data_IF_932976110794
#
_entry.id   IF_932976110794
#
_cell.length_a   1.000
_cell.length_b   1.000
_cell.length_c   1.000
_cell.angle_alpha   90.00
_cell.angle_beta   90.00
_cell.angle_gamma   90.00
#
_symmetry.space_group_name_H-M   'P 1'
#
loop_
_entity.id
_entity.type
_entity.pdbx_description
1 polymer ?
#
# COMPACT_ATOMS: atom_id res chain seq x y z
N UNK A 1 5.13 -14.24 19.31
CA UNK A 1 5.30 -14.45 17.65
C UNK A 1 3.98 -15.02 16.98
N UNK A 2 3.71 -13.97 16.02
CA UNK A 2 2.53 -14.17 15.26
C UNK A 2 2.41 -14.97 14.30
N UNK A 3 1.75 -16.22 14.03
CA UNK A 3 1.27 -17.12 13.38
C UNK A 3 -0.10 -17.30 13.09
N UNK A 4 -0.45 -16.75 11.87
CA UNK A 4 -2.20 -17.36 11.58
C UNK A 4 -2.35 -18.74 11.57
N UNK A 5 -3.58 -18.95 11.80
CA UNK A 5 -4.66 -20.11 12.28
C UNK A 5 -4.38 -20.97 10.33
N UNK A 6 -4.20 -22.62 10.54
CA UNK A 6 -4.62 -23.13 9.65
C UNK A 6 -6.05 -23.54 9.57
N UNK A 7 -6.84 -23.80 8.51
CA UNK A 7 -7.83 -24.30 8.36
C UNK A 7 -8.19 -26.20 9.93
N UNK A 8 -8.73 -25.49 10.20
CA UNK A 8 -8.87 -26.61 11.51
C UNK A 8 -10.78 -26.67 11.50
N UNK A 9 -10.94 -28.36 11.73
CA UNK A 9 -12.74 -28.19 11.11
C UNK A 9 -13.13 -28.03 12.58
N UNK A 10 -14.43 -27.75 12.15
CA UNK A 10 -15.79 -27.25 13.51
C UNK A 10 -15.67 -26.28 14.56
N UNK A 11 -16.31 -25.42 15.06
CA UNK A 11 -16.64 -23.90 14.61
C UNK A 11 -16.73 -23.31 15.89
N UNK A 12 -15.83 -23.94 16.71
CA UNK A 12 -15.87 -23.22 18.20
C UNK A 12 -14.35 -22.15 18.38
N UNK A 13 -14.05 -21.82 18.96
CA UNK A 13 -13.34 -20.75 19.35
C UNK A 13 -12.47 -19.87 18.27
N UNK A 14 -13.27 -18.33 18.19
CA UNK A 14 -12.94 -17.12 17.58
C UNK A 14 -12.48 -16.41 18.28
N UNK A 15 -11.98 -17.04 19.24
CA UNK A 15 -10.59 -15.49 19.96
C UNK A 15 -9.00 -15.79 19.56
N UNK A 16 -8.42 -16.27 18.74
CA UNK A 16 -7.30 -16.76 18.62
C UNK A 16 -6.14 -15.08 18.45
N UNK A 17 -6.87 -14.54 17.13
CA UNK A 17 -5.86 -13.77 16.53
C UNK A 17 -5.19 -12.74 16.74
N UNK A 18 -5.28 -12.29 18.45
CA UNK A 18 -4.47 -11.13 19.06
C UNK A 18 -3.65 -11.42 19.59
N UNK A 19 -3.82 -12.37 20.45
CA UNK A 19 -2.53 -13.29 21.51
C UNK A 19 -1.76 -13.83 20.37
N UNK A 20 -1.64 -13.76 18.89
CA UNK A 20 -0.66 -14.19 17.96
C UNK A 20 0.48 -12.56 18.35
N UNK A 21 -0.36 -12.04 17.79
CA UNK A 21 0.17 -10.59 17.70
C UNK A 21 0.97 -9.84 19.12
N UNK A 22 0.11 -10.02 20.28
CA UNK A 22 0.59 -9.51 21.63
C UNK A 22 0.70 -10.56 22.52
N UNK A 23 1.67 -10.41 23.24
CA UNK A 23 1.71 -11.75 24.34
C UNK A 23 2.07 -10.72 25.72
N UNK A 24 0.67 -10.62 26.38
CA UNK A 24 1.03 -10.03 28.00
C UNK A 24 1.93 -10.79 28.79
N UNK A 25 2.72 -10.17 29.17
CA UNK A 25 3.68 -10.46 30.17
C UNK A 25 3.04 -10.57 32.05
N UNK A 26 2.40 -11.56 32.21
CA UNK A 26 1.72 -11.70 33.39
C UNK A 26 2.85 -11.06 34.66
N UNK A 27 3.78 -11.29 35.16
CA UNK A 27 4.74 -10.74 35.75
C UNK A 27 4.86 -9.40 35.63
N UNK A 28 4.68 -8.59 34.36
CA UNK A 28 4.93 -7.36 34.62
C UNK A 28 3.66 -6.45 34.63
N UNK A 29 2.58 -7.25 34.71
CA UNK A 29 0.75 -7.81 34.41
C UNK A 29 0.33 -7.59 36.22
N UNK A 30 0.32 -8.04 36.65
CA UNK A 30 -0.33 -8.84 37.97
C UNK A 30 -0.89 -7.82 38.71
N UNK A 31 -2.46 -7.73 39.56
CA UNK A 31 -2.02 -6.80 40.42
C UNK A 31 -2.37 -5.24 40.28
N UNK A 32 -1.74 -4.71 38.92
CA UNK A 32 -0.96 -3.59 38.89
C UNK A 32 -2.50 -2.57 37.85
N UNK A 33 -2.36 -1.47 37.93
CA UNK A 33 -3.04 -0.71 36.97
C UNK A 33 -2.02 -0.21 35.55
N UNK A 34 -2.67 -0.40 34.49
CA UNK A 34 -2.04 -0.64 33.10
C UNK A 34 -2.41 0.53 32.56
N UNK A 35 -1.41 1.34 32.30
CA UNK A 35 -2.39 2.24 31.27
C UNK A 35 -1.49 2.02 29.98
N UNK A 36 -2.42 1.95 29.10
CA UNK A 36 -2.12 1.30 27.65
C UNK A 36 -2.10 2.26 26.56
N UNK A 37 -1.07 2.66 25.86
CA UNK A 37 -0.79 4.02 25.20
C UNK A 37 -1.28 3.31 23.78
N UNK A 38 -2.20 3.65 23.00
CA UNK A 38 -1.85 3.20 21.89
C UNK A 38 -2.38 4.42 20.44
N UNK A 39 -1.88 4.35 18.96
CA UNK A 39 -2.11 5.44 18.44
C UNK A 39 -3.24 5.91 17.97
N UNK A 40 -4.52 4.79 17.92
CA UNK A 40 -5.98 5.54 16.84
C UNK A 40 -6.26 4.31 17.40
N UNK A 41 -7.78 4.47 17.33
CA UNK A 41 -8.72 3.57 17.59
C UNK A 41 -9.92 4.00 16.24
N UNK A 42 -9.85 2.83 15.33
CA UNK A 42 -10.74 2.78 14.12
C UNK A 42 -11.92 2.11 14.08
N UNK A 43 -11.95 0.50 14.61
CA UNK A 43 -13.32 -0.25 14.36
C UNK A 43 -13.14 -0.67 16.20
N UNK A 44 -12.40 -0.60 17.11
CA UNK A 44 -12.36 -0.85 17.87
C UNK A 44 -11.65 -2.17 18.45
N UNK A 45 -12.10 -3.30 17.43
CA UNK A 45 -12.16 -4.67 17.62
C UNK A 45 -10.70 -4.68 17.56
N UNK A 46 -9.81 -4.58 17.40
CA UNK A 46 -7.82 -5.32 18.33
C UNK A 46 -7.82 -4.78 19.57
N UNK A 47 -8.51 -3.13 19.95
CA UNK A 47 -8.20 -2.79 21.53
C UNK A 47 -9.10 -3.83 22.11
N UNK A 48 -10.34 -4.04 21.74
CA UNK A 48 -11.23 -4.98 23.11
C UNK A 48 -10.31 -5.96 23.15
N UNK A 49 -9.60 -6.59 22.39
CA UNK A 49 -8.84 -7.91 22.21
C UNK A 49 -7.28 -7.59 23.35
N UNK A 50 -6.79 -6.80 23.22
CA UNK A 50 -5.46 -6.43 23.94
C UNK A 50 -6.20 -6.14 25.45
N UNK A 51 -7.10 -5.50 25.53
CA UNK A 51 -7.47 -5.06 27.45
C UNK A 51 -8.10 -6.24 27.66
N UNK A 52 -8.86 -7.10 27.04
CA UNK A 52 -9.22 -8.51 27.79
C UNK A 52 -8.20 -9.34 27.85
N UNK A 53 -6.89 -9.18 27.11
CA UNK A 53 -6.24 -10.13 27.60
C UNK A 53 -5.05 -9.58 28.40
N UNK A 54 -5.06 -8.27 28.63
CA UNK A 54 -4.21 -7.51 29.63
C UNK A 54 -5.06 -7.67 31.10
N UNK A 55 -6.02 -7.65 31.17
CA UNK A 55 -6.99 -7.73 32.04
C UNK A 55 -7.07 -9.45 32.43
N UNK A 56 -7.10 -10.38 31.59
CA UNK A 56 -6.86 -11.82 31.26
C UNK A 56 -5.27 -12.02 32.46
N UNK A 57 -4.36 -11.24 31.92
CA UNK A 57 -2.78 -11.65 32.47
C UNK A 57 -3.21 -11.09 34.49
N UNK A 58 -4.17 -10.60 34.53
CA UNK A 58 -3.90 -10.13 35.98
C UNK A 58 -3.94 -8.72 36.48
N UNK A 59 -4.21 -7.69 35.58
CA UNK A 59 -4.19 -6.46 35.33
C UNK A 59 -5.67 -5.85 36.56
N UNK A 60 -5.34 -5.04 37.47
CA UNK A 60 -6.46 -5.00 38.20
C UNK A 60 -7.31 -3.40 37.86
N UNK A 61 -6.43 -2.81 36.77
CA UNK A 61 -7.36 -1.80 36.14
C UNK A 61 -6.63 -1.39 34.91
N UNK A 62 -7.03 -1.11 33.28
CA UNK A 62 -6.79 -0.60 32.04
C UNK A 62 -7.18 0.60 32.20
N UNK A 63 -6.29 1.47 31.45
CA UNK A 63 -7.00 3.12 31.59
C UNK A 63 -5.91 3.05 29.60
N UNK A 64 -6.88 3.38 29.02
CA UNK A 64 -6.78 3.55 27.71
C UNK A 64 -6.33 4.98 27.31
N UNK A 65 -5.00 5.16 26.59
CA UNK A 65 -4.80 7.08 26.35
C UNK A 65 -3.89 6.79 24.55
N UNK A 66 -4.94 7.31 23.88
CA UNK A 66 -5.02 7.42 22.85
C UNK A 66 -3.99 8.97 22.17
N UNK A 67 -3.40 8.53 21.36
CA UNK A 67 -2.28 9.86 20.92
C UNK A 67 -2.79 10.77 19.85
N UNK A 68 -4.03 10.30 19.04
CA UNK A 68 -4.56 10.95 18.51
C UNK A 68 -6.37 11.15 18.73
N UNK A 69 -6.94 12.41 18.11
CA UNK A 69 -7.98 12.40 18.19
C UNK A 69 -9.60 10.98 17.70
N UNK A 70 -10.21 11.49 17.80
CA UNK A 70 -11.18 9.96 17.60
C UNK A 70 -11.35 10.36 16.40
N UNK A 71 -11.35 9.08 15.27
CA UNK A 71 -11.35 9.41 13.76
C UNK A 71 -12.85 8.89 13.77
N UNK A 72 -13.38 10.40 13.19
CA UNK A 72 -14.83 10.63 13.33
C UNK A 72 -15.33 10.50 11.62
N UNK A 73 -14.54 10.48 10.59
CA UNK A 73 -14.30 10.83 9.20
C UNK A 73 -13.37 9.90 8.43
N UNK A 74 -13.81 9.10 7.45
CA UNK A 74 -12.89 8.58 6.62
C UNK A 74 -11.72 9.57 5.69
N UNK A 75 -10.86 8.66 5.37
CA UNK A 75 -9.56 10.10 4.87
C UNK A 75 -10.06 9.72 3.11
N UNK A 76 -10.50 11.41 2.62
CA UNK A 76 -10.31 11.74 1.25
C UNK A 76 -9.00 11.53 0.12
N UNK A 77 -8.56 11.54 1.00
CA UNK A 77 -6.41 11.86 0.51
C UNK A 77 -5.46 10.91 0.64
N UNK A 78 -5.77 9.78 0.50
CA UNK A 78 -5.11 8.42 0.02
C UNK A 78 -4.46 7.62 1.31
N UNK A 79 -5.30 7.74 2.62
CA UNK A 79 -5.43 6.89 4.13
C UNK A 79 -6.30 5.85 3.80
N UNK A 80 -6.06 4.63 3.50
CA UNK A 80 -6.98 3.71 3.40
C UNK A 80 -7.97 3.61 4.81
N UNK A 81 -9.21 3.90 4.97
CA UNK A 81 -10.08 4.06 6.20
C UNK A 81 -11.45 3.84 6.16
N UNK A 82 -11.65 2.82 6.85
CA UNK A 82 -13.09 2.34 7.15
C UNK A 82 -14.63 3.50 6.30
N UNK A 83 -15.46 2.74 5.89
CA UNK A 83 -16.59 3.56 6.05
C UNK A 83 -17.01 4.38 7.04
N UNK A 84 -17.82 5.62 6.86
CA UNK A 84 -17.79 6.43 8.21
C UNK A 84 -19.12 5.31 9.08
N UNK A 85 -19.23 4.74 8.55
CA UNK A 85 -20.60 3.73 9.33
C UNK A 85 -19.76 2.95 10.12
N UNK A 86 -18.85 2.37 9.45
CA UNK A 86 -17.54 1.29 10.41
C UNK A 86 -16.66 2.42 11.02
N UNK A 87 -16.44 3.25 11.63
CA UNK A 87 -15.92 3.86 12.31
C UNK A 87 -16.69 4.14 14.31
N UNK A 88 -15.90 3.23 14.59
CA UNK A 88 -16.45 3.37 15.98
C UNK A 88 -16.68 4.73 16.69
N UNK A 89 -15.74 5.57 16.64
CA UNK A 89 -15.96 7.37 17.07
C UNK A 89 -16.72 7.84 16.24
N UNK A 90 -17.84 7.50 15.20
CA UNK A 90 -18.81 8.01 14.37
C UNK A 90 -20.23 7.77 15.13
N UNK A 91 -20.31 6.85 15.93
CA UNK A 91 -21.47 5.82 16.30
C UNK A 91 -21.48 5.95 17.71
N UNK A 92 -20.69 6.21 18.46
CA UNK A 92 -20.59 5.90 19.77
C UNK A 92 -19.71 7.23 20.28
N UNK A 93 -20.27 7.95 21.41
CA UNK A 93 -19.46 8.48 22.45
C UNK A 93 -18.12 8.19 23.08
N UNK A 94 -17.15 8.56 23.52
CA UNK A 94 -16.18 8.54 24.11
C UNK A 94 -16.73 7.43 25.21
N UNK A 95 -17.69 8.04 25.80
CA UNK A 95 -18.11 7.02 26.97
C UNK A 95 -18.56 5.52 26.57
N UNK A 96 -19.29 5.40 25.57
CA UNK A 96 -19.60 4.22 25.03
C UNK A 96 -18.58 3.64 24.62
N UNK A 97 -17.83 4.09 23.56
CA UNK A 97 -16.51 3.28 23.44
C UNK A 97 -15.62 2.79 24.38
N UNK A 98 -15.19 3.56 25.38
CA UNK A 98 -14.78 3.27 26.69
C UNK A 98 -15.35 2.08 27.29
N UNK A 99 -16.57 1.49 27.10
CA UNK A 99 -17.41 0.98 27.79
C UNK A 99 -17.07 -0.28 26.77
N UNK A 100 -17.85 -0.25 25.58
CA UNK A 100 -17.00 -1.53 24.18
C UNK A 100 -15.87 -1.91 24.40
N UNK A 101 -15.10 -1.38 25.04
CA UNK A 101 -13.67 -1.92 24.72
C UNK A 101 -13.37 -2.52 26.38
N UNK A 102 -14.05 -2.19 26.94
CA UNK A 102 -13.67 -3.03 28.68
C UNK A 102 -12.87 -2.13 29.39
N UNK A 103 -12.66 -0.56 28.67
CA UNK A 103 -11.35 0.10 29.39
C UNK A 103 -12.21 0.53 31.10
N UNK A 104 -10.92 0.64 31.84
CA UNK A 104 -11.73 1.83 33.05
C UNK A 104 -12.09 3.16 32.74
N UNK A 105 -11.24 3.90 31.88
CA UNK A 105 -10.94 4.72 31.78
C UNK A 105 -10.14 4.88 30.00
N UNK A 106 -10.75 5.87 29.20
CA UNK A 106 -10.17 6.14 27.62
C UNK A 106 -10.29 7.57 27.40
N UNK A 107 -8.82 8.05 27.54
CA UNK A 107 -8.91 9.48 27.20
C UNK A 107 -8.25 9.64 25.51
N UNK A 108 -8.14 10.03 24.53
CA UNK A 108 -7.79 10.97 23.46
C UNK A 108 -7.07 11.74 23.15
N UNK A 109 -6.26 12.07 22.75
CA UNK A 109 -5.52 13.57 22.20
C UNK A 109 -6.69 14.89 21.52
N UNK A 110 -6.84 15.76 22.47
CA UNK A 110 -8.07 16.90 21.90
C UNK A 110 -7.81 17.17 20.70
N UNK A 111 -8.65 17.75 20.00
CA UNK A 111 -8.26 18.40 18.32
C UNK A 111 -7.51 19.28 18.32
N UNK A 112 -8.12 20.15 19.88
CA UNK A 112 -7.09 21.53 19.97
C UNK A 112 -5.68 20.68 20.18
N UNK A 113 -5.48 19.60 20.69
CA UNK A 113 -4.02 19.67 21.03
C UNK A 113 -3.53 19.10 19.60
N UNK A 114 -4.02 18.52 19.29
CA UNK A 114 -3.20 18.10 17.92
C UNK A 114 -2.94 19.71 17.17
N UNK A 115 -3.95 20.17 16.77
CA UNK A 115 -3.87 21.43 16.20
C UNK A 115 -2.26 22.40 16.56
N UNK A 116 -2.31 22.32 17.99
CA UNK A 116 -1.51 23.48 18.54
C UNK A 116 -0.09 22.38 18.33
N UNK A 117 0.56 21.44 18.03
CA UNK A 117 1.47 20.48 17.64
C UNK A 117 1.51 21.04 16.33
N UNK A 118 0.86 21.16 15.12
CA UNK A 118 1.34 21.34 13.91
C UNK A 118 1.11 22.94 13.72
N UNK A 119 0.91 23.97 14.25
CA UNK A 119 0.94 25.31 14.05
C UNK A 119 2.47 25.59 14.35
N UNK A 120 3.04 24.61 14.49
CA UNK A 120 4.39 24.95 13.91
C UNK A 120 4.94 24.49 12.60
N UNK A 121 4.40 23.96 11.60
CA UNK A 121 4.80 23.25 10.50
C UNK A 121 4.24 24.34 9.57
N UNK A 122 5.09 24.84 8.17
CA UNK A 122 5.10 25.45 7.45
C UNK A 122 4.10 25.72 6.66
N UNK A 123 3.20 24.83 5.87
CA UNK A 123 1.82 24.82 5.81
C UNK A 123 0.65 24.21 6.51
N UNK A 124 0.75 23.97 7.89
CA UNK A 124 -0.19 23.21 8.56
C UNK A 124 -0.07 21.94 8.07
N UNK A 125 -1.63 21.53 8.65
CA UNK A 125 -1.95 19.84 8.37
C UNK A 125 -3.41 19.78 7.88
N UNK A 126 -3.08 18.74 7.21
CA UNK A 126 -5.54 18.33 7.57
C UNK A 126 -5.40 17.34 8.37
N UNK A 127 -6.87 17.49 9.36
CA UNK A 127 -7.19 17.26 10.31
C UNK A 127 -8.89 16.43 10.15
N UNK A 128 -8.75 16.29 9.03
CA UNK A 128 -10.27 16.26 8.25
C UNK A 128 -11.13 14.81 9.18
N UNK A 129 -9.98 13.73 9.39
CA UNK A 129 -10.38 12.52 9.57
C UNK A 129 -10.65 12.76 11.02
N UNK A 130 -10.70 13.60 11.98
CA UNK A 130 -11.17 14.24 13.75
C UNK A 130 -11.74 15.01 12.94
N UNK A 131 -11.72 16.29 12.46
CA UNK A 131 -12.30 17.54 12.17
C UNK A 131 -13.68 16.85 11.88
N UNK A 132 -14.44 16.63 10.16
CA UNK A 132 -15.11 15.77 9.89
C UNK A 132 -14.80 17.57 8.97
N UNK A 133 -13.72 18.35 8.56
CA UNK A 133 -13.79 19.27 7.93
C UNK A 133 -12.79 19.39 6.22
N UNK A 134 -13.64 18.81 5.53
CA UNK A 134 -12.51 17.88 4.40
C UNK A 134 -12.23 19.53 3.71
N UNK A 135 -10.45 20.11 3.63
CA UNK A 135 -10.32 20.91 2.68
C UNK A 135 -11.20 21.31 1.15
N UNK A 136 -10.95 20.12 0.81
CA UNK A 136 -11.37 20.01 -0.68
C UNK A 136 -12.75 19.65 -0.90
N UNK A 137 -13.96 20.30 -0.93
CA UNK A 137 -15.51 19.98 -0.88
C UNK A 137 -15.17 19.10 -2.23
N UNK A 138 -16.24 17.88 -1.83
CA UNK A 138 -16.57 16.70 -2.42
C UNK A 138 -17.48 17.46 -3.89
N UNK A 139 -17.10 17.43 -5.31
CA UNK A 139 -18.17 18.30 -6.51
C UNK A 139 -19.47 16.64 -6.37
N UNK A 140 -20.99 17.62 -6.42
CA UNK A 140 -21.70 16.76 -6.54
C UNK A 140 -21.85 15.56 -7.57
N UNK A 141 -21.83 14.27 -7.26
CA UNK A 141 -22.01 13.64 -8.12
C UNK A 141 -23.29 14.00 -9.42
N UNK A 142 -23.09 14.24 -10.01
CA UNK A 142 -24.21 14.25 -11.24
C UNK A 142 -24.66 12.77 -11.79
N UNK A 143 -26.15 12.27 -10.69
CA UNK A 143 -26.32 10.90 -11.36
C UNK A 143 -26.69 11.32 -13.50
N UNK A 144 -25.77 10.79 -13.58
CA UNK A 144 -25.84 10.60 -15.43
C UNK A 144 -26.60 9.43 -15.67
N UNK A 145 -27.70 9.44 -15.98
CA UNK A 145 -28.28 8.23 -16.50
C UNK A 145 -27.98 7.99 -17.60
N UNK A 146 -27.36 6.96 -18.09
CA UNK A 146 -26.50 6.05 -19.19
C UNK A 146 -27.60 6.17 -20.44
N UNK A 147 -28.15 7.03 -21.24
CA UNK A 147 -29.12 7.20 -22.23
C UNK A 147 -28.13 6.75 -23.49
N UNK A 148 -27.96 5.12 -23.80
CA UNK A 148 -27.15 4.68 -24.52
C UNK A 148 -27.52 5.60 -26.05
N UNK A 149 -26.25 5.86 -26.86
CA UNK A 149 -26.35 5.84 -28.14
C UNK A 149 -24.21 6.81 -27.83
N UNK A 150 -23.52 5.88 -28.44
CA UNK A 150 -22.23 6.67 -29.00
C UNK A 150 -21.18 5.50 -29.55
N UNK A 151 -21.36 4.72 -30.68
CA UNK A 151 -20.31 4.03 -31.26
C UNK A 151 -19.94 5.28 -32.64
N UNK A 152 -18.75 6.45 -32.49
CA UNK A 152 -18.36 6.98 -33.43
C UNK A 152 -16.91 6.29 -33.07
N UNK A 153 -16.44 6.25 -34.39
CA UNK A 153 -14.95 5.51 -35.00
C UNK A 153 -13.78 6.35 -34.38
N UNK A 154 -12.92 5.87 -33.72
CA UNK A 154 -11.63 6.94 -33.48
C UNK A 154 -10.30 6.26 -33.90
N UNK A 155 -9.77 6.97 -34.25
CA UNK A 155 -8.07 6.58 -34.42
C UNK A 155 -7.35 5.29 -33.20
N UNK A 156 -6.36 4.55 -33.63
CA UNK A 156 -5.42 4.06 -32.99
C UNK A 156 -4.37 4.35 -31.75
N UNK A 157 -5.04 4.72 -30.74
CA UNK A 157 -5.10 4.54 -29.47
C UNK A 157 -5.53 2.95 -28.79
N UNK A 158 -5.04 2.77 -28.28
CA UNK A 158 -5.41 1.60 -27.17
C UNK A 158 -6.73 1.84 -26.54
N UNK A 159 -7.68 1.79 -26.71
CA UNK A 159 -8.80 1.70 -25.80
C UNK A 159 -8.80 1.71 -24.58
N UNK A 160 -8.98 3.26 -24.13
CA UNK A 160 -8.72 3.37 -22.56
C UNK A 160 -7.74 3.61 -21.93
N UNK A 161 -6.50 3.54 -22.75
CA UNK A 161 -5.19 4.35 -22.01
C UNK A 161 -5.49 6.07 -22.19
N UNK A 162 -4.78 6.24 -21.20
CA UNK A 162 -5.38 7.69 -20.70
C UNK A 162 -3.47 8.79 -20.94
N UNK A 163 -3.14 9.65 -21.47
CA UNK A 163 -2.03 10.61 -20.62
C UNK A 163 -2.25 11.22 -19.31
N UNK A 164 -1.69 12.29 -18.99
CA UNK A 164 -1.94 13.03 -18.19
C UNK A 164 -2.81 14.17 -18.34
N UNK A 165 -2.48 14.76 -19.42
CA UNK A 165 -3.54 16.07 -19.70
C UNK A 165 -5.41 15.06 -19.88
N UNK A 166 -5.61 13.97 -20.28
CA UNK A 166 -6.53 13.62 -20.76
C UNK A 166 -7.25 13.10 -19.01
N UNK A 167 -6.41 12.33 -18.24
CA UNK A 167 -6.51 12.34 -16.23
C UNK A 167 -6.65 13.87 -16.29
N UNK A 168 -6.61 14.80 -16.52
CA UNK A 168 -6.37 15.77 -15.89
C UNK A 168 -7.82 16.38 -16.27
N UNK A 169 -8.26 16.49 -17.32
CA UNK A 169 -9.38 16.66 -17.97
C UNK A 169 -10.53 15.58 -17.35
N UNK A 170 -9.93 14.61 -17.45
CA UNK A 170 -11.30 13.37 -16.83
C UNK A 170 -11.48 13.93 -14.71
N UNK A 171 -10.41 14.30 -14.37
CA UNK A 171 -10.24 14.52 -13.15
C UNK A 171 -11.47 15.84 -12.84
N UNK A 172 -11.48 16.89 -13.90
CA UNK A 172 -11.54 18.05 -13.86
C UNK A 172 -13.17 18.27 -13.75
N UNK A 173 -13.55 17.25 -14.78
CA UNK A 173 -15.31 16.79 -15.64
C UNK A 173 -16.05 16.08 -14.51
N UNK A 174 -15.54 15.05 -13.44
CA UNK A 174 -15.47 14.03 -12.36
C UNK A 174 -16.11 13.08 -12.78
N UNK A 175 -15.27 12.72 -14.15
CA UNK A 175 -15.38 11.66 -14.86
C UNK A 175 -14.21 10.45 -14.14
N UNK A 176 -13.02 11.09 -13.30
CA UNK A 176 -11.89 9.90 -13.27
C UNK A 176 -11.67 10.76 -11.21
N UNK A 177 -11.41 9.94 -10.48
CA UNK A 177 -11.71 10.69 -8.91
C UNK A 177 -10.91 10.15 -8.40
N UNK A 178 -10.25 9.18 -9.00
CA UNK A 178 -9.39 7.67 -8.15
C UNK A 178 -8.31 7.52 -9.06
N UNK A 179 -6.49 7.17 -8.83
CA UNK A 179 -5.70 6.62 -9.57
C UNK A 179 -5.53 5.19 -8.50
N UNK A 180 -5.69 4.09 -9.00
CA UNK A 180 -4.77 2.94 -8.09
C UNK A 180 -3.48 2.89 -9.07
N UNK A 181 -2.64 3.28 -7.83
CA UNK A 181 -1.40 3.29 -8.34
C UNK A 181 -0.16 1.78 -7.43
N UNK A 182 -0.20 1.29 -8.29
CA UNK A 182 0.11 -0.02 -7.81
C UNK A 182 1.44 -0.95 -8.81
N UNK A 183 2.13 -1.65 -7.66
CA UNK A 183 2.82 -3.34 -8.07
C UNK A 183 2.38 -4.47 -8.54
N UNK A 184 3.13 -5.08 -9.38
CA UNK A 184 2.53 -6.65 -9.17
C UNK A 184 3.59 -7.19 -7.82
N UNK A 185 2.92 -7.51 -6.94
CA UNK A 185 3.68 -8.85 -5.88
C UNK A 185 4.24 -10.29 -6.59
N UNK A 186 4.91 -10.36 -5.63
CA UNK A 186 5.56 -12.14 -6.11
C UNK A 186 4.73 -12.94 -7.00
N UNK A 187 3.28 -13.02 -6.45
CA UNK A 187 2.23 -13.86 -7.23
C UNK A 187 1.63 -13.08 -8.51
N UNK A 188 1.68 -11.78 -8.34
CA UNK A 188 1.08 -10.94 -9.93
C UNK A 188 -0.08 -10.25 -9.22
N UNK A 189 -0.18 -10.19 -7.86
CA UNK A 189 -1.32 -9.25 -7.34
C UNK A 189 -1.58 -7.75 -8.00
N UNK A 190 -1.93 -6.78 -7.63
CA UNK A 190 -1.26 -5.52 -7.93
C UNK A 190 -1.78 -5.07 -6.36
N UNK A 191 -0.93 -4.68 -5.93
CA UNK A 191 -0.92 -4.51 -4.60
C UNK A 191 -0.19 -2.76 -4.43
N UNK A 192 -0.31 -1.81 -4.06
CA UNK A 192 -0.54 -0.17 -4.29
C UNK A 192 -1.45 0.77 -3.43
N UNK A 193 -1.59 1.68 -3.70
CA UNK A 193 -2.43 2.87 -3.31
C UNK A 193 -3.46 3.70 -4.31
N UNK A 194 -4.78 3.75 -3.43
CA UNK A 194 -5.79 4.13 -4.27
C UNK A 194 -5.45 5.82 -3.98
N UNK A 195 -5.15 6.69 -4.83
CA UNK A 195 -4.51 7.75 -4.96
C UNK A 195 -5.82 8.88 -5.56
N UNK A 196 -6.00 10.22 -4.87
CA UNK A 196 -6.92 10.88 -5.43
C UNK A 196 -6.29 11.24 -6.80
N UNK A 197 -7.02 11.74 -7.53
CA UNK A 197 -6.77 11.90 -9.31
C UNK A 197 -6.07 13.46 -8.83
N UNK A 198 -5.97 14.49 -8.30
CA UNK A 198 -5.43 15.40 -8.65
C UNK A 198 -4.29 15.48 -7.70
N UNK A 199 -4.13 14.74 -6.60
CA UNK A 199 -3.03 14.31 -5.80
C UNK A 199 -2.30 13.89 -6.34
N UNK A 200 -2.39 13.08 -7.45
CA UNK A 200 -1.83 12.23 -8.19
C UNK A 200 -1.21 13.00 -10.03
N UNK A 201 -1.76 13.80 -10.05
CA UNK A 201 -1.40 14.86 -10.99
C UNK A 201 -0.37 15.84 -10.40
N UNK A 202 -0.76 16.09 -9.49
CA UNK A 202 0.12 17.43 -8.44
C UNK A 202 1.81 16.99 -7.63
N UNK A 203 1.92 15.82 -7.37
CA UNK A 203 2.81 14.53 -6.56
C UNK A 203 3.11 13.78 -6.91
N UNK A 204 2.48 12.49 -7.26
CA UNK A 204 2.88 10.80 -7.52
C UNK A 204 3.27 11.34 -8.80
N UNK A 205 2.50 12.05 -9.92
CA UNK A 205 2.72 11.40 -10.96
C UNK A 205 4.38 12.45 -12.01
N UNK A 206 5.17 12.79 -11.24
CA UNK A 206 6.36 13.48 -11.19
C UNK A 206 7.32 12.71 -9.91
N UNK A 207 6.83 12.29 -8.45
CA UNK A 207 7.72 12.29 -6.95
C UNK A 207 7.39 10.76 -6.68
N UNK A 208 6.44 9.67 -7.38
CA UNK A 208 6.04 8.80 -6.82
C UNK A 208 5.38 8.76 -5.59
N UNK A 209 5.28 7.46 -5.31
CA UNK A 209 4.93 6.86 -3.57
C UNK A 209 5.78 6.17 -3.05
N UNK A 210 5.80 6.18 -2.02
CA UNK A 210 6.38 5.70 -1.25
C UNK A 210 5.78 4.33 -0.35
N UNK A 211 6.14 3.16 -0.37
CA UNK A 211 4.85 1.76 -0.18
C UNK A 211 5.86 0.57 0.55
N UNK A 212 5.71 0.03 1.53
CA UNK A 212 6.40 -0.94 1.88
C UNK A 212 6.97 -2.18 1.51
N UNK A 213 8.00 -2.30 1.39
CA UNK A 213 9.15 -3.29 1.17
C UNK A 213 8.58 -4.94 1.19
N UNK A 214 7.56 -5.08 2.50
CA UNK A 214 7.14 -6.25 2.81
C UNK A 214 6.02 -6.77 1.62
N UNK A 215 5.36 -5.60 0.77
CA UNK A 215 4.70 -5.88 -0.33
C UNK A 215 5.19 -6.59 -1.41
N UNK A 216 6.61 -6.80 -1.05
CA UNK A 216 7.45 -7.66 -1.72
C UNK A 216 8.01 -9.68 -1.42
N UNK A 217 7.40 -9.39 0.05
CA UNK A 217 7.71 -10.53 0.78
C UNK A 217 6.57 -11.27 2.07
N UNK A 218 5.29 -10.88 0.85
CA UNK A 218 4.31 -11.32 1.39
C UNK A 218 3.85 -12.31 0.71
N UNK A 219 2.90 -13.87 1.12
CA UNK A 219 2.21 -14.31 1.16
C UNK A 219 0.96 -14.32 0.04
N UNK A 220 0.11 -14.89 -0.30
CA UNK A 220 -1.36 -14.67 -0.75
C UNK A 220 -2.37 -14.28 0.35
N UNK A 221 -2.04 -14.22 1.67
CA UNK A 221 -2.43 -14.31 2.54
C UNK A 221 -2.23 -12.88 3.49
N UNK A 222 -1.50 -11.90 2.57
CA UNK A 222 -0.34 -11.01 2.72
C UNK A 222 0.22 -11.08 4.43
N UNK A 223 0.52 -12.64 4.38
CA UNK A 223 1.55 -12.31 6.12
C UNK A 223 3.08 -12.43 5.84
N UNK A 224 3.88 -12.08 6.23
CA UNK A 224 5.29 -11.67 6.08
C UNK A 224 6.10 -12.82 6.08
N UNK A 225 6.38 -13.70 4.99
CA UNK A 225 7.31 -14.81 4.60
C UNK A 225 8.77 -14.93 5.56
N UNK A 226 9.10 -15.63 6.51
CA UNK A 226 10.48 -15.61 7.16
C UNK A 226 11.40 -15.79 5.82
N UNK A 227 12.71 -15.64 5.56
CA UNK A 227 14.03 -16.29 5.13
C UNK A 227 14.21 -15.44 3.47
N UNK A 228 13.21 -13.75 3.71
CA UNK A 228 13.77 -13.05 2.38
C UNK A 228 15.24 -12.08 3.24
N UNK A 229 16.09 -12.20 2.58
CA UNK A 229 16.80 -11.24 3.27
C UNK A 229 16.50 -9.82 2.61
N UNK A 230 15.72 -9.56 1.82
CA UNK A 230 15.25 -8.47 1.03
C UNK A 230 14.74 -7.39 2.49
N UNK A 231 13.77 -8.38 2.99
CA UNK A 231 12.92 -7.63 4.47
C UNK A 231 12.81 -8.85 4.98
N UNK A 232 12.47 -8.43 6.61
CA UNK A 232 12.34 -9.65 7.45
C UNK A 232 11.80 -8.91 8.32
N UNK A 233 11.05 -10.02 9.55
CA UNK A 233 11.24 -9.95 10.69
C UNK A 233 11.95 -9.12 11.91
N UNK A 234 13.59 -9.88 11.38
CA UNK A 234 14.72 -9.49 12.47
C UNK A 234 15.03 -8.33 11.43
N UNK A 235 14.97 -7.58 10.09
CA UNK A 235 15.80 -6.78 10.06
C UNK A 235 14.80 -5.49 9.77
N UNK A 236 13.33 -5.91 9.89
CA UNK A 236 12.29 -4.78 9.94
C UNK A 236 11.89 -4.32 8.21
N UNK A 237 10.90 -4.08 7.97
CA UNK A 237 10.01 -3.60 6.65
C UNK A 237 10.39 -1.99 6.75
N UNK A 238 11.07 -1.96 5.63
CA UNK A 238 10.83 -0.34 5.51
C UNK A 238 10.62 -0.01 3.72
N UNK A 239 10.69 1.24 3.48
CA UNK A 239 10.16 1.45 2.26
C UNK A 239 10.90 1.37 1.27
N UNK A 240 9.98 0.94 0.35
CA UNK A 240 10.64 1.07 -1.26
C UNK A 240 9.77 2.39 -2.07
N UNK A 241 10.03 3.02 -3.35
CA UNK A 241 10.24 4.17 -4.02
C UNK A 241 9.47 3.16 -5.29
N UNK A 242 8.14 3.42 -5.26
CA UNK A 242 7.43 3.36 -6.27
C UNK A 242 6.75 3.98 -7.30
N UNK A 243 7.51 4.31 -8.61
CA UNK A 243 7.26 5.32 -9.34
C UNK A 243 6.29 4.62 -10.61
N UNK A 244 5.68 5.79 -11.05
CA UNK A 244 4.57 5.18 -11.85
C UNK A 244 4.96 5.14 -13.64
N UNK A 245 4.99 4.36 -13.79
CA UNK A 245 4.92 4.08 -15.66
C UNK A 245 3.91 4.85 -16.11
N UNK A 246 4.06 6.19 -16.54
CA UNK A 246 2.79 6.80 -17.22
C UNK A 246 2.30 6.38 -18.73
N UNK A 247 2.92 5.31 -18.91
CA UNK A 247 2.89 4.36 -20.55
C UNK A 247 2.13 3.82 -19.97
N UNK A 248 1.62 3.30 -18.79
CA UNK A 248 1.09 2.25 -18.56
C UNK A 248 -1.09 3.18 -17.63
N UNK A 249 -0.36 4.18 -17.72
CA UNK A 249 -1.95 4.79 -17.08
C UNK A 249 -3.16 4.55 -17.86
N UNK A 250 -4.17 3.98 -17.38
CA UNK A 250 -5.36 3.77 -18.12
C UNK A 250 -6.48 3.68 -16.92
N UNK A 251 -7.81 4.20 -17.81
CA UNK A 251 -8.79 4.11 -17.38
C UNK A 251 -9.08 2.36 -16.67
N UNK A 252 -9.63 2.26 -15.29
CA UNK A 252 -9.68 0.73 -14.63
C UNK A 252 -11.33 0.74 -14.90
N UNK A 253 -11.46 -0.60 -16.27
CA UNK A 253 -13.39 -0.56 -16.66
C UNK A 253 -13.48 -1.51 -15.76
N UNK A 254 -13.37 -1.85 -14.65
CA UNK A 254 -13.88 -2.33 -13.53
C UNK A 254 -14.47 -1.97 -12.43
N UNK A 255 -13.68 -0.52 -12.53
CA UNK A 255 -14.08 0.11 -11.39
C UNK A 255 -14.10 1.88 -11.75
N UNK A 256 -15.38 1.77 -11.19
CA UNK A 256 -16.23 3.32 -11.53
C UNK A 256 -15.22 4.80 -11.47
N UNK A 257 -14.87 5.45 -12.12
CA UNK A 257 -14.69 6.91 -11.35
C UNK A 257 -12.92 6.44 -11.39
N UNK A 258 -12.49 5.26 -12.10
CA UNK A 258 -10.73 5.45 -11.02
C UNK A 258 -10.15 4.70 -12.82
N UNK A 259 -8.93 5.48 -12.51
CA UNK A 259 -7.51 4.84 -13.18
C UNK A 259 -6.99 4.18 -12.88
N UNK A 260 -5.80 3.37 -13.19
CA UNK A 260 -4.76 2.84 -12.79
C UNK A 260 -3.36 2.93 -13.51
N UNK A 261 -2.59 2.89 -13.10
CA UNK A 261 -0.88 2.85 -13.90
C UNK A 261 -0.53 2.12 -12.64
N UNK A 262 0.88 1.06 -13.15
CA UNK A 262 1.48 0.00 -12.88
C UNK A 262 2.80 1.10 -12.49
N UNK A 263 3.59 0.79 -11.22
CA UNK A 263 4.75 1.37 -11.04
C UNK A 263 6.12 -0.04 -10.88
N UNK A 264 7.47 0.88 -11.26
CA UNK A 264 8.17 0.53 -11.00
C UNK A 264 8.92 0.64 -9.45
N UNK A 265 9.45 -0.21 -9.00
CA UNK A 265 9.70 -0.20 -7.86
C UNK A 265 11.70 0.38 -7.65
N UNK A 266 11.85 0.94 -6.67
CA UNK A 266 13.53 1.16 -6.53
C UNK A 266 13.72 1.27 -5.05
N UNK A 267 14.81 0.86 -4.72
CA UNK A 267 15.47 1.64 -3.33
C UNK A 267 15.61 3.19 -2.53
N UNK A 268 15.86 2.85 -1.41
CA UNK A 268 15.97 4.47 -1.01
C UNK A 268 17.27 5.30 -1.91
N UNK A 269 18.39 4.87 -2.21
CA UNK A 269 19.24 4.96 -3.24
C UNK A 269 19.06 5.29 -4.45
N UNK A 270 17.77 4.88 -5.25
CA UNK A 270 17.43 4.83 -6.39
C UNK A 270 17.91 3.67 -7.19
N UNK A 271 18.80 2.80 -6.72
CA UNK A 271 18.48 1.90 -7.50
C UNK A 271 17.30 1.02 -7.89
N UNK A 272 17.04 0.10 -8.92
CA UNK A 272 16.02 -0.77 -9.12
C UNK A 272 15.68 -1.86 -7.77
N UNK A 273 14.23 -2.31 -7.45
CA UNK A 273 14.46 -3.72 -6.99
C UNK A 273 14.91 -4.72 -8.00
N UNK A 274 15.54 -5.59 -7.80
CA UNK A 274 15.82 -6.79 -9.14
C UNK A 274 14.57 -7.52 -8.63
N UNK A 275 14.47 -8.38 -7.86
CA UNK A 275 13.31 -9.30 -7.41
C UNK A 275 11.80 -8.66 -7.70
N UNK A 276 11.96 -6.72 -7.86
CA UNK A 276 10.38 -6.72 -8.13
C UNK A 276 9.68 -7.73 -9.46
N UNK A 277 8.99 -8.27 -9.70
CA UNK A 277 8.47 -9.01 -10.59
C UNK A 277 8.22 -8.38 -12.03
N UNK A 278 8.21 -6.82 -12.35
CA UNK A 278 7.79 -6.19 -13.59
C UNK A 278 9.22 -5.71 -13.98
N UNK A 279 10.22 -5.92 -12.58
CA UNK A 279 11.79 -5.64 -13.36
C UNK A 279 12.16 -7.03 -13.69
N UNK A 280 11.78 -7.96 -13.11
CA UNK A 280 12.57 -9.23 -13.76
C UNK A 280 12.01 -9.84 -15.14
N UNK A 281 10.53 -8.90 -15.48
CA UNK A 281 10.22 -9.18 -16.80
C UNK A 281 11.34 -8.45 -17.72
N UNK A 282 11.53 -7.01 -17.31
CA UNK A 282 11.59 -6.28 -18.15
C UNK A 282 13.26 -6.30 -18.07
N UNK A 283 14.31 -7.43 -17.37
CA UNK A 283 15.90 -8.20 -17.79
C UNK A 283 14.99 -8.97 -18.31
N UNK A 284 14.18 -10.08 -18.91
CA UNK A 284 13.65 -10.76 -19.91
C UNK A 284 13.31 -9.74 -21.10
N UNK A 285 13.15 -8.92 -20.73
CA UNK A 285 12.76 -8.26 -22.05
C UNK A 285 14.30 -7.46 -22.95
N UNK A 286 15.00 -6.93 -22.08
CA UNK A 286 17.17 -6.78 -22.28
C UNK A 286 17.56 -7.68 -22.84
N UNK A 287 17.80 -9.30 -22.46
CA UNK A 287 17.88 -9.98 -23.10
C UNK A 287 17.55 -10.33 -24.48
N UNK A 288 16.13 -10.44 -24.61
CA UNK A 288 15.51 -10.78 -25.83
C UNK A 288 16.03 -9.82 -27.02
N UNK A 289 15.96 -8.55 -26.26
CA UNK A 289 16.52 -7.12 -27.38
C UNK A 289 17.75 -7.42 -27.52
N UNK A 290 18.47 -7.46 -26.62
CA UNK A 290 20.03 -7.99 -27.19
C UNK A 290 20.29 -9.00 -28.29
N UNK A 291 19.47 -10.08 -28.34
CA UNK A 291 19.28 -11.33 -29.03
C UNK A 291 18.86 -10.90 -30.64
N UNK A 292 18.24 -9.99 -30.31
CA UNK A 292 17.53 -9.58 -31.70
C UNK A 292 18.70 -8.47 -31.59
N UNK A 293 19.18 -7.89 -31.51
CA UNK A 293 20.11 -6.67 -31.50
C UNK A 293 21.26 -7.56 -32.46
N UNK A 294 21.74 -8.38 -31.66
CA UNK A 294 23.06 -9.33 -32.28
C UNK A 294 22.31 -10.52 -33.72
N UNK A 295 21.22 -10.91 -33.90
CA UNK A 295 20.95 -11.30 -34.98
C UNK A 295 20.34 -10.68 -36.05
N UNK A 296 20.31 -9.26 -36.19
CA UNK A 296 19.90 -8.15 -36.36
C UNK A 296 21.11 -8.16 -38.09
N UNK A 297 20.82 -8.48 -39.09
CA UNK A 297 21.47 -8.32 -39.85
C UNK A 297 21.10 -6.90 -40.38
N UNK A 298 20.20 -5.77 -39.96
CA UNK A 298 19.99 -4.29 -40.22
C UNK A 298 21.10 -3.50 -39.55
N UNK A 299 20.93 -3.85 -38.02
CA UNK A 299 22.06 -3.24 -37.22
C UNK A 299 23.32 -3.62 -37.48
N UNK A 300 24.24 -5.17 -37.98
CA UNK A 300 25.31 -5.23 -38.64
C UNK A 300 25.42 -3.69 -39.54
N UNK A 301 24.78 -4.11 -40.53
CA UNK A 301 25.19 -3.03 -41.68
C UNK A 301 24.73 -1.74 -41.48
N UNK A 302 24.04 -1.31 -40.62
CA UNK A 302 24.14 0.14 -39.90
C UNK A 302 25.05 0.84 -39.10
N UNK A 303 25.49 -0.33 -38.39
CA UNK A 303 26.74 0.11 -36.88
C UNK A 303 27.65 -0.19 -37.50
N UNK A 304 28.36 -1.11 -38.57
CA UNK A 304 29.31 -2.37 -38.83
C UNK A 304 29.76 -2.82 -37.50
N UNK A 305 30.28 -4.05 -37.83
CA UNK A 305 30.75 -5.26 -36.78
C UNK A 305 30.90 -4.92 -35.15
N UNK A 306 32.48 -4.20 -35.75
CA UNK A 306 32.90 -3.58 -34.73
C UNK A 306 32.42 -2.75 -33.35
N UNK A 307 31.29 -1.43 -34.11
CA UNK A 307 30.54 -1.10 -32.71
C UNK A 307 28.96 -2.05 -32.45
N UNK A 308 28.86 -2.86 -33.09
CA UNK A 308 27.75 -3.73 -32.80
C UNK A 308 28.42 -4.78 -31.55
N UNK A 309 29.76 -5.69 -31.92
CA UNK A 309 30.20 -6.40 -30.99
C UNK A 309 30.86 -5.18 -29.71
N UNK A 310 30.79 -4.19 -29.96
CA UNK A 310 31.14 -3.73 -28.71
C UNK A 310 30.38 -3.39 -27.54
N UNK A 311 28.67 -2.89 -27.97
CA UNK A 311 27.54 -3.16 -27.67
C UNK A 311 27.10 -3.96 -27.16
N UNK A 312 27.30 -5.07 -27.77
CA UNK A 312 26.36 -6.93 -27.23
C UNK A 312 27.42 -7.09 -26.15
N UNK A 313 29.03 -6.55 -25.80
CA UNK A 313 29.67 -6.77 -24.89
C UNK A 313 29.34 -6.37 -23.64
N UNK A 314 29.03 -4.50 -24.00
CA UNK A 314 28.15 -3.88 -22.70
C UNK A 314 27.21 -4.69 -22.16
N UNK A 315 26.30 -5.37 -22.99
CA UNK A 315 24.76 -5.96 -22.51
C UNK A 315 25.50 -7.58 -22.27
N UNK A 316 26.07 -8.56 -22.67
CA UNK A 316 26.13 -9.66 -22.32
C UNK A 316 27.09 -9.14 -20.83
N UNK A 317 28.11 -8.20 -20.29
CA UNK A 317 28.99 -8.07 -19.15
C UNK A 317 27.59 -7.81 -18.34
N UNK A 318 27.08 -6.66 -18.25
CA UNK A 318 26.02 -6.16 -17.09
C UNK A 318 25.08 -7.09 -17.05
N UNK A 319 24.91 -8.78 -18.23
CA UNK A 319 23.75 -9.84 -18.04
C UNK A 319 24.38 -10.89 -17.05
N UNK A 320 25.75 -11.01 -17.59
CA UNK A 320 26.24 -12.05 -16.49
C UNK A 320 26.46 -11.24 -15.40
N UNK A 321 26.85 -10.28 -14.69
CA UNK A 321 26.84 -9.84 -13.13
C UNK A 321 25.40 -10.07 -12.50
N UNK A 322 24.41 -9.84 -13.03
CA UNK A 322 23.04 -10.25 -12.86
C UNK A 322 22.98 -11.52 -12.44
N UNK A 323 23.28 -12.44 -13.69
CA UNK A 323 23.19 -14.12 -13.50
C UNK A 323 24.29 -14.52 -12.55
N UNK A 324 25.73 -14.03 -12.38
CA UNK A 324 26.30 -14.29 -11.37
C UNK A 324 25.52 -14.14 -10.29
N UNK A 325 24.63 -13.53 -9.74
CA UNK A 325 23.53 -13.40 -8.36
C UNK A 325 22.61 -13.91 -8.32
N UNK A 326 22.17 -14.73 -7.32
CA UNK A 326 20.87 -15.74 -6.90
C UNK A 326 20.03 -15.04 -5.92
N UNK A 327 19.08 -14.16 -6.21
CA UNK A 327 18.28 -13.45 -5.40
C UNK A 327 17.99 -14.69 -4.37
N UNK A 328 17.50 -14.17 -3.20
CA UNK A 328 16.69 -15.05 -1.87
C UNK A 328 15.20 -15.54 -2.76
N UNK A 329 14.94 -14.64 -3.34
CA UNK A 329 13.59 -14.75 -3.67
C UNK A 329 13.38 -16.13 -4.85
N UNK A 330 14.66 -16.31 -5.90
CA UNK A 330 14.80 -17.86 -6.74
C UNK A 330 15.62 -18.74 -5.76
N UNK A 331 16.35 -18.45 -4.61
CA UNK A 331 16.05 -19.60 -3.52
C UNK A 331 15.05 -20.28 -3.35
N UNK A 332 14.23 -19.63 -2.49
CA UNK A 332 13.14 -19.95 -1.70
C UNK A 332 12.07 -20.25 -2.53
N UNK A 333 12.34 -20.03 -4.06
CA UNK A 333 11.27 -20.81 -5.03
C UNK A 333 11.49 -22.02 -5.58
N UNK A 334 13.14 -22.14 -5.47
CA UNK A 334 13.76 -23.73 -5.85
C UNK A 334 13.54 -24.49 -4.72
N UNK A 335 12.98 -24.36 -3.43
CA UNK A 335 12.77 -25.20 -2.41
C UNK A 335 11.10 -25.58 -2.01
N UNK A 336 10.61 -24.55 -2.75
CA UNK A 336 8.97 -25.44 -2.99
C UNK A 336 8.64 -26.60 -3.84
N UNK A 337 9.50 -26.53 -4.78
CA UNK A 337 9.40 -27.57 -5.84
C UNK A 337 10.25 -28.75 -5.99
N UNK A 338 10.58 -29.32 -4.34
CA UNK A 338 11.36 -30.94 -4.20
C UNK A 338 10.85 -31.36 -3.48
#
# INVERSE_FOLDING_TARGET
>A
YVRRTFIEPAQSIRHFGVKVKHNAVRGALQGKRVVLVDDSIVRGTTLTKIVNMIRAAGAREVHLRISSPPTVGPCHYGIDTPTREELIAHRHSTDEIRAILGADSLGYLTLEGLRRCGSRLKHGFCDACFSDEYPVKRGRRRSSRCSGRWIRKMPERARGRLDLEDLAQAASDGRIHTVVTALPDLFGRLVGKRINARFFLDSIAKGGMHVCNYLLACDMEMDPTPGYEFTSWQTGYGDLHAVPDLRTLRRAAWLDGTAIVLCDAFAAGGSPIELAPRRILQRQLERLAARAFEESPFVRRAFGDAVTDHLLHFARTEQRQLDARVSDVERARYFERI
#
